data_IF_699453545837
#
_entry.id   IF_699453545837
#
_cell.length_a   1.000
_cell.length_b   1.000
_cell.length_c   1.000
_cell.angle_alpha   90.00
_cell.angle_beta   90.00
_cell.angle_gamma   90.00
#
_symmetry.space_group_name_H-M   'P 1'
#
loop_
_entity.id
_entity.type
_entity.pdbx_description
1 polymer ?
#
# COMPACT_ATOMS: atom_id res chain seq x y z
N UNK A 1 -30.05 12.38 8.15
CA UNK A 1 -28.73 13.20 8.37
C UNK A 1 -28.94 14.75 7.95
N UNK A 2 -28.32 15.73 8.67
CA UNK A 2 -28.96 17.29 7.80
C UNK A 2 -27.72 17.72 7.03
N UNK A 3 -28.27 18.10 6.20
CA UNK A 3 -27.12 18.33 4.78
C UNK A 3 -25.56 19.45 5.28
N UNK A 4 -25.66 20.10 6.77
CA UNK A 4 -24.85 20.75 7.23
C UNK A 4 -23.84 19.58 8.16
N UNK A 5 -24.75 18.62 8.24
CA UNK A 5 -23.97 17.83 9.17
C UNK A 5 -23.20 16.61 8.34
N UNK A 6 -23.60 16.28 7.20
CA UNK A 6 -22.64 15.73 6.03
C UNK A 6 -21.53 16.49 5.56
N UNK A 7 -21.65 17.99 4.96
CA UNK A 7 -20.82 18.41 4.80
C UNK A 7 -19.76 18.54 6.03
N UNK A 8 -20.01 18.87 7.51
CA UNK A 8 -19.15 19.04 8.53
C UNK A 8 -18.52 17.56 8.62
N UNK A 9 -19.06 16.56 8.41
CA UNK A 9 -18.55 15.05 8.99
C UNK A 9 -17.46 14.86 7.58
N UNK A 10 -17.58 15.61 6.12
CA UNK A 10 -16.56 15.31 5.59
C UNK A 10 -15.62 16.07 5.21
N UNK A 11 -15.95 17.51 5.31
CA UNK A 11 -14.82 18.77 6.42
C UNK A 11 -14.12 18.05 7.24
N UNK A 12 -14.82 17.06 8.08
CA UNK A 12 -13.86 16.58 9.48
C UNK A 12 -13.10 15.39 9.37
N UNK A 13 -13.24 14.55 8.19
CA UNK A 13 -12.75 13.38 7.41
C UNK A 13 -11.16 13.93 6.44
N UNK A 14 -11.87 14.74 5.51
CA UNK A 14 -10.30 15.75 5.14
C UNK A 14 -9.98 16.33 6.13
N UNK A 15 -9.84 16.80 7.06
CA UNK A 15 -9.37 17.41 8.62
C UNK A 15 -8.19 16.86 8.98
N UNK A 16 -8.93 15.26 9.31
CA UNK A 16 -8.50 14.24 10.16
C UNK A 16 -7.68 13.54 9.48
N UNK A 17 -7.50 13.73 8.01
CA UNK A 17 -6.08 12.89 7.21
C UNK A 17 -5.00 14.18 6.98
N UNK A 18 -5.49 15.17 7.34
CA UNK A 18 -4.56 16.77 7.46
C UNK A 18 -3.52 16.63 9.07
N UNK A 19 -4.25 15.90 10.43
CA UNK A 19 -4.06 16.45 11.21
C UNK A 19 -2.83 15.53 11.65
N UNK A 20 -2.50 14.86 11.07
CA UNK A 20 -1.57 13.67 11.68
C UNK A 20 -0.17 14.69 10.95
N UNK A 21 0.01 15.92 10.36
CA UNK A 21 1.49 16.34 9.18
C UNK A 21 1.06 17.95 9.51
N UNK A 22 0.55 18.29 10.81
CA UNK A 22 0.78 19.81 10.96
C UNK A 22 1.40 20.19 12.72
N UNK A 23 3.26 19.02 12.80
CA UNK A 23 3.46 20.04 13.67
C UNK A 23 5.05 19.96 13.39
N UNK A 24 4.83 21.26 12.82
CA UNK A 24 6.14 21.99 12.70
C UNK A 24 6.50 23.24 12.26
N UNK A 25 6.95 23.66 13.44
CA UNK A 25 7.33 25.36 13.26
C UNK A 25 6.49 26.41 13.16
N UNK A 26 5.57 27.57 14.00
CA UNK A 26 5.54 28.71 14.28
C UNK A 26 6.88 29.34 13.91
N UNK A 27 6.79 30.42 13.20
CA UNK A 27 7.40 31.30 13.16
C UNK A 27 6.55 32.87 12.90
N UNK A 28 6.51 33.26 13.53
CA UNK A 28 6.14 34.84 12.90
C UNK A 28 6.63 35.55 11.94
N UNK A 29 5.71 35.65 11.09
CA UNK A 29 6.15 36.68 9.87
C UNK A 29 4.68 37.94 9.65
N UNK A 30 4.82 39.16 10.27
CA UNK A 30 3.67 39.71 9.31
C UNK A 30 4.13 40.37 8.52
N UNK A 31 3.17 39.25 7.23
CA UNK A 31 2.87 39.72 6.36
C UNK A 31 1.25 40.22 5.80
N UNK A 32 1.42 41.44 5.42
CA UNK A 32 -0.18 42.08 4.93
C UNK A 32 -0.53 40.98 3.91
N UNK A 33 -2.54 40.60 4.33
CA UNK A 33 -3.32 40.11 3.57
C UNK A 33 -3.95 40.84 2.74
N UNK A 34 -3.48 40.90 1.61
CA UNK A 34 -4.25 41.32 0.64
C UNK A 34 -5.13 40.20 0.08
N UNK A 35 -6.43 40.19 -0.80
CA UNK A 35 -7.27 39.66 -0.82
C UNK A 35 -6.46 38.47 -1.46
N UNK A 36 -6.83 37.48 -1.49
CA UNK A 36 -6.00 36.18 -2.65
C UNK A 36 -6.79 36.52 -4.19
N UNK A 37 -5.56 37.37 -5.18
CA UNK A 37 -6.64 37.46 -6.50
C UNK A 37 -5.69 35.89 -6.99
N UNK A 38 -7.48 35.40 -6.97
CA UNK A 38 -7.52 33.99 -8.04
C UNK A 38 -7.18 34.64 -9.39
N UNK A 39 -5.89 33.75 -10.09
CA UNK A 39 -5.50 33.50 -11.19
C UNK A 39 -6.29 32.30 -11.32
N UNK A 40 -6.88 31.55 -11.48
CA UNK A 40 -7.44 30.03 -11.73
C UNK A 40 -6.49 29.53 -12.70
N UNK A 41 -5.34 28.42 -12.15
CA UNK A 41 -4.69 27.55 -12.79
C UNK A 41 -5.30 26.59 -13.76
N UNK A 42 -4.79 26.13 -14.39
CA UNK A 42 -5.08 25.15 -15.22
C UNK A 42 -4.54 23.80 -14.51
N UNK A 43 -5.53 22.57 -14.43
CA UNK A 43 -5.07 21.15 -13.81
C UNK A 43 -5.45 19.96 -15.18
N UNK A 44 -4.78 19.36 -14.91
CA UNK A 44 -5.12 17.61 -16.16
C UNK A 44 -5.20 17.11 -15.30
N UNK A 45 -6.50 16.39 -15.21
CA UNK A 45 -6.71 15.08 -14.31
C UNK A 45 -7.18 14.00 -15.52
N UNK A 46 -5.85 13.03 -15.36
CA UNK A 46 -5.35 12.19 -15.87
C UNK A 46 -6.17 10.54 -15.33
N UNK A 47 -7.06 9.87 -15.76
CA UNK A 47 -7.26 8.76 -15.09
C UNK A 47 -7.37 7.00 -15.86
N UNK A 48 -7.50 6.34 -15.06
CA UNK A 48 -6.38 4.89 -16.01
C UNK A 48 -7.68 4.07 -16.96
N UNK A 49 -8.92 3.99 -16.30
CA UNK A 49 -9.78 3.47 -17.24
C UNK A 49 -11.41 4.25 -16.63
N UNK A 50 -12.59 3.62 -17.27
CA UNK A 50 -13.51 3.71 -17.93
C UNK A 50 -14.20 2.88 -16.34
N UNK A 51 -14.30 2.90 -15.08
CA UNK A 51 -15.14 2.66 -13.86
C UNK A 51 -15.89 3.54 -12.93
N UNK A 52 -16.75 3.22 -12.37
CA UNK A 52 -17.38 4.26 -11.22
C UNK A 52 -16.60 4.46 -10.29
N UNK A 53 -14.90 3.77 -9.63
CA UNK A 53 -14.40 4.34 -8.77
C UNK A 53 -13.26 5.71 -9.67
N UNK A 54 -13.71 5.73 -11.02
CA UNK A 54 -13.06 6.88 -11.63
C UNK A 54 -14.14 8.46 -11.95
N UNK A 55 -15.47 7.98 -11.68
CA UNK A 55 -16.01 8.62 -12.05
C UNK A 55 -16.42 9.71 -10.50
N UNK A 56 -15.99 8.57 -9.19
CA UNK A 56 -15.96 8.93 -7.96
C UNK A 56 -14.04 10.08 -7.92
N UNK A 57 -13.72 10.05 -8.24
CA UNK A 57 -11.89 10.39 -8.31
C UNK A 57 -12.24 11.81 -9.31
N UNK A 58 -13.12 11.66 -10.22
CA UNK A 58 -13.37 12.64 -11.15
C UNK A 58 -14.04 13.67 -10.03
N UNK A 59 -15.22 13.52 -9.50
CA UNK A 59 -16.19 14.18 -8.77
C UNK A 59 -15.24 15.18 -7.77
N UNK A 60 -14.07 13.69 -6.62
CA UNK A 60 -13.38 14.64 -6.26
C UNK A 60 -12.55 15.96 -6.41
N UNK A 61 -12.10 15.58 -7.38
CA UNK A 61 -11.38 16.34 -8.34
C UNK A 61 -11.79 17.85 -8.72
N UNK A 62 -12.74 17.36 -9.35
CA UNK A 62 -13.87 18.53 -9.49
C UNK A 62 -14.44 19.67 -8.70
N UNK A 63 -14.63 18.69 -7.01
CA UNK A 63 -15.23 19.47 -6.60
C UNK A 63 -14.13 20.42 -5.53
N UNK A 64 -12.67 19.88 -5.60
CA UNK A 64 -11.34 21.07 -4.95
C UNK A 64 -11.13 21.83 -6.10
N UNK A 65 -11.28 21.78 -7.69
CA UNK A 65 -10.70 22.54 -8.45
C UNK A 65 -11.55 23.67 -7.91
N UNK A 66 -13.30 23.27 -8.01
CA UNK A 66 -14.27 24.48 -8.04
C UNK A 66 -13.81 25.30 -6.52
N UNK A 67 -13.14 24.53 -5.82
CA UNK A 67 -13.26 25.30 -4.14
C UNK A 67 -12.25 26.08 -4.46
N UNK A 68 -10.80 25.59 -5.10
CA UNK A 68 -9.45 26.34 -5.28
C UNK A 68 -9.77 27.73 -6.67
N UNK A 69 -10.78 27.40 -7.22
CA UNK A 69 -11.10 28.28 -8.76
C UNK A 69 -10.03 28.02 -9.88
N UNK A 70 -9.99 27.20 -9.84
CA UNK A 70 -8.94 26.20 -10.89
C UNK A 70 -10.29 25.55 -12.36
N UNK A 71 -9.33 25.88 -13.45
CA UNK A 71 -9.86 24.77 -14.48
C UNK A 71 -9.70 23.68 -14.59
N UNK A 72 -10.52 22.59 -14.71
CA UNK A 72 -9.62 20.81 -14.76
C UNK A 72 -10.31 20.82 -16.44
N UNK A 73 -9.59 20.01 -16.76
CA UNK A 73 -9.61 18.99 -18.10
C UNK A 73 -9.37 17.71 -17.36
N UNK A 74 -10.45 16.86 -18.03
CA UNK A 74 -10.71 15.56 -17.26
C UNK A 74 -10.20 14.17 -18.43
N UNK A 75 -9.08 13.32 -18.69
CA UNK A 75 -9.51 12.34 -19.85
C UNK A 75 -9.18 11.10 -19.04
N UNK A 76 -9.43 10.28 -19.97
CA UNK A 76 -9.88 8.71 -18.95
C UNK A 76 -9.39 7.50 -19.98
N UNK A 77 -8.22 7.06 -20.01
CA UNK A 77 -7.47 5.93 -21.25
C UNK A 77 -8.89 4.87 -20.99
N UNK A 78 -8.36 3.57 -21.72
CA UNK A 78 -9.73 2.39 -22.34
C UNK A 78 -9.36 1.34 -21.41
N UNK A 79 -8.36 1.51 -20.68
CA UNK A 79 -8.52 0.34 -19.83
C UNK A 79 -7.10 0.84 -18.75
N UNK A 80 -6.95 -0.61 -17.93
CA UNK A 80 -5.43 -0.77 -17.50
C UNK A 80 -4.31 -0.61 -17.55
N UNK A 81 -3.71 -1.20 -18.99
CA UNK A 81 -2.09 -1.18 -19.93
C UNK A 81 -2.57 0.11 -20.68
N UNK A 82 -3.15 0.83 -21.36
CA UNK A 82 -3.57 2.11 -22.42
C UNK A 82 -2.59 3.53 -21.73
N UNK A 83 -1.30 2.90 -21.26
CA UNK A 83 -0.42 3.91 -21.08
C UNK A 83 -0.51 5.19 -23.05
N UNK A 84 -0.98 4.45 -23.49
CA UNK A 84 -0.95 4.92 -25.19
C UNK A 84 -1.62 6.51 -25.12
N UNK A 85 -3.23 6.40 -24.73
CA UNK A 85 -3.47 7.48 -23.73
C UNK A 85 -3.22 8.52 -23.17
N UNK A 86 -2.76 8.41 -21.86
CA UNK A 86 -2.24 8.82 -21.30
C UNK A 86 -1.30 9.21 -21.60
N UNK A 87 -0.21 9.33 -22.57
CA UNK A 87 1.08 9.61 -23.46
C UNK A 87 0.12 10.96 -24.16
N UNK A 88 -0.87 10.68 -25.01
CA UNK A 88 -1.24 11.74 -25.66
C UNK A 88 -1.93 12.97 -24.49
N UNK A 89 -3.02 12.44 -23.56
CA UNK A 89 -2.84 13.51 -22.51
C UNK A 89 -1.84 14.06 -22.07
N UNK A 90 -0.66 13.72 -21.61
CA UNK A 90 0.31 14.24 -21.11
C UNK A 90 0.59 15.52 -22.02
N UNK A 91 1.19 14.90 -23.10
CA UNK A 91 1.17 16.32 -24.50
C UNK A 91 0.53 16.93 -24.45
N UNK A 92 -1.06 16.24 -24.34
CA UNK A 92 -1.70 18.11 -24.59
C UNK A 92 -2.42 18.61 -23.58
N UNK A 93 -1.77 18.30 -22.51
CA UNK A 93 -1.71 18.88 -20.97
C UNK A 93 -0.40 19.78 -21.11
N UNK A 94 0.79 19.49 -21.49
CA UNK A 94 2.10 20.41 -22.03
C UNK A 94 1.48 21.48 -23.34
N UNK A 95 0.66 21.16 -24.24
CA UNK A 95 0.38 22.01 -25.36
C UNK A 95 -0.80 23.23 -24.68
N UNK A 96 -1.45 22.72 -24.19
CA UNK A 96 -2.45 23.87 -23.14
C UNK A 96 -1.88 24.54 -22.24
N UNK A 97 -1.05 24.29 -21.75
CA UNK A 97 0.05 24.96 -20.50
C UNK A 97 -0.63 24.73 -19.62
N UNK A 98 -1.11 23.50 -19.30
CA UNK A 98 -1.57 23.46 -17.62
C UNK A 98 -0.59 23.60 -16.93
N UNK A 99 -0.83 24.42 -15.35
CA UNK A 99 0.01 24.29 -14.34
C UNK A 99 0.53 22.82 -13.37
N UNK A 100 -0.18 21.86 -13.71
CA UNK A 100 -0.31 20.77 -13.18
C UNK A 100 -0.78 19.46 -13.78
N UNK A 101 -0.60 18.55 -13.78
CA UNK A 101 -1.03 17.04 -13.94
C UNK A 101 -1.40 15.89 -12.70
N UNK A 102 -2.20 15.84 -12.42
CA UNK A 102 -3.01 14.63 -11.88
C UNK A 102 -2.99 13.56 -12.21
N UNK A 103 -2.21 12.36 -12.27
CA UNK A 103 -2.58 10.95 -12.90
C UNK A 103 -2.51 9.89 -12.09
N UNK A 104 -3.45 9.27 -12.61
CA UNK A 104 -3.27 7.45 -11.99
C UNK A 104 -2.10 7.04 -13.19
N UNK A 105 -1.12 6.61 -12.93
CA UNK A 105 0.05 5.77 -14.38
C UNK A 105 -0.33 4.17 -14.53
N UNK A 106 -0.81 4.34 -15.57
CA UNK A 106 -1.18 2.94 -16.17
C UNK A 106 0.10 2.01 -16.83
N UNK A 107 1.23 2.11 -16.03
CA UNK A 107 2.71 2.05 -16.82
C UNK A 107 3.49 2.78 -15.83
N UNK A 108 4.58 1.72 -14.85
CA UNK A 108 5.04 2.53 -14.23
C UNK A 108 6.20 2.79 -15.16
N UNK A 109 6.81 2.21 -16.13
CA UNK A 109 7.89 2.90 -16.68
C UNK A 109 7.78 4.31 -18.46
N UNK A 110 6.49 3.51 -18.29
CA UNK A 110 5.98 3.91 -20.07
C UNK A 110 6.04 5.17 -20.22
N UNK A 111 5.30 6.20 -18.83
CA UNK A 111 5.03 7.28 -18.98
C UNK A 111 6.45 8.92 -18.71
N UNK A 112 7.62 7.96 -18.38
CA UNK A 112 8.49 8.42 -18.24
C UNK A 112 8.95 9.24 -19.03
N UNK A 113 9.15 9.34 -20.22
CA UNK A 113 9.63 10.65 -21.61
C UNK A 113 8.40 11.30 -21.05
N UNK A 114 7.45 11.21 -21.55
CA UNK A 114 6.10 12.29 -21.58
C UNK A 114 6.12 12.87 -20.25
N UNK A 115 6.71 12.48 -18.95
CA UNK A 115 6.19 12.77 -17.57
C UNK A 115 7.67 13.92 -17.38
N UNK A 116 8.91 13.47 -17.99
CA UNK A 116 9.90 14.51 -18.14
C UNK A 116 9.87 16.09 -18.44
N UNK A 117 9.29 15.51 -19.44
CA UNK A 117 9.00 16.82 -20.70
C UNK A 117 7.85 18.04 -20.09
N UNK A 118 6.69 16.80 -19.47
CA UNK A 118 5.96 18.06 -18.72
C UNK A 118 6.93 18.81 -17.09
N UNK A 119 7.70 17.97 -16.56
CA UNK A 119 8.35 18.69 -15.33
C UNK A 119 9.32 19.51 -16.01
N UNK A 120 10.07 19.21 -17.36
CA UNK A 120 11.05 20.17 -17.63
C UNK A 120 9.94 21.69 -18.16
N UNK A 121 8.72 21.40 -18.48
CA UNK A 121 8.09 22.80 -18.65
C UNK A 121 7.76 23.33 -18.10
N UNK A 122 7.89 23.04 -16.38
CA UNK A 122 7.20 23.92 -15.08
C UNK A 122 6.19 23.17 -14.66
N UNK A 123 5.58 22.31 -15.29
CA UNK A 123 4.07 21.75 -14.73
C UNK A 123 4.57 20.71 -13.60
N UNK A 124 3.45 20.71 -12.43
CA UNK A 124 3.56 20.11 -11.41
C UNK A 124 2.79 18.81 -11.54
N UNK A 125 3.84 17.76 -10.94
CA UNK A 125 3.05 15.99 -11.48
C UNK A 125 2.44 15.67 -9.76
N UNK A 126 1.56 15.47 -9.56
CA UNK A 126 1.29 14.65 -8.45
C UNK A 126 0.44 13.51 -9.14
N UNK A 127 1.10 12.11 -8.66
CA UNK A 127 0.88 10.65 -8.91
C UNK A 127 -0.65 10.06 -7.95
N UNK A 128 -1.55 9.67 -8.64
CA UNK A 128 -2.81 9.42 -8.05
C UNK A 128 -3.09 7.63 -8.03
N UNK A 129 -3.16 6.86 -6.78
CA UNK A 129 -3.52 5.71 -6.71
C UNK A 129 -2.97 4.59 -7.49
N UNK A 130 -2.02 4.82 -8.57
CA UNK A 130 -0.72 4.49 -8.94
C UNK A 130 0.30 4.89 -8.66
N UNK A 131 1.73 3.85 -8.75
CA UNK A 131 2.68 4.12 -8.42
C UNK A 131 3.37 4.34 -9.99
N UNK A 132 4.49 5.42 -10.01
CA UNK A 132 5.52 5.26 -11.22
C UNK A 132 6.71 4.45 -10.66
N UNK A 133 7.91 3.99 -11.68
CA UNK A 133 8.90 3.55 -10.62
C UNK A 133 10.04 4.32 -10.17
N UNK A 134 10.63 4.20 -9.11
CA UNK A 134 11.28 4.98 -8.21
C UNK A 134 11.77 6.31 -8.43
N UNK A 135 12.56 6.20 -9.72
CA UNK A 135 13.46 7.44 -10.22
C UNK A 135 12.12 8.48 -10.43
N UNK A 136 11.45 8.40 -11.24
CA UNK A 136 10.25 9.32 -11.63
C UNK A 136 9.25 9.45 -10.53
N UNK A 137 8.78 8.79 -9.47
CA UNK A 137 8.51 8.92 -8.35
C UNK A 137 9.23 10.17 -7.53
N UNK A 138 10.58 10.29 -7.71
CA UNK A 138 11.12 11.14 -6.64
C UNK A 138 11.30 12.61 -7.69
N UNK A 139 10.64 12.34 -8.32
CA UNK A 139 10.68 13.69 -9.35
C UNK A 139 9.50 14.31 -9.23
N UNK A 140 8.23 13.81 -9.06
CA UNK A 140 7.14 13.85 -9.25
C UNK A 140 6.58 14.39 -7.68
N UNK A 141 5.99 15.99 -7.30
CA UNK A 141 5.33 16.08 -6.15
C UNK A 141 5.02 15.67 -5.18
N UNK A 142 4.09 15.15 -5.58
CA UNK A 142 3.51 13.85 -4.21
C UNK A 142 2.89 12.87 -5.24
N UNK A 143 2.47 11.71 -4.21
CA UNK A 143 1.43 10.35 -4.41
C UNK A 143 0.20 10.48 -3.68
N UNK A 144 -0.63 10.31 -3.51
CA UNK A 144 -2.13 10.06 -2.90
C UNK A 144 -2.58 8.75 -3.56
N UNK A 145 -3.05 8.13 -2.65
CA UNK A 145 -3.33 6.92 -2.71
C UNK A 145 -3.51 6.15 -1.38
N UNK A 146 -4.10 4.75 -1.28
CA UNK A 146 -4.29 3.98 -0.01
C UNK A 146 -3.28 3.47 0.03
N UNK A 147 -2.05 2.66 1.11
CA UNK A 147 -1.28 2.10 1.23
C UNK A 147 -1.76 0.71 0.49
N UNK A 148 -1.48 0.08 -0.65
CA UNK A 148 -1.84 -1.39 -0.73
C UNK A 148 -1.56 -2.61 -0.21
N UNK A 149 -0.62 -2.33 0.58
CA UNK A 149 -0.20 -3.19 1.56
C UNK A 149 -0.72 -3.51 2.79
N UNK A 150 -1.48 -2.24 3.38
CA UNK A 150 -2.10 -2.10 4.60
C UNK A 150 -4.00 -2.44 4.05
N UNK A 151 -4.44 -2.03 2.97
CA UNK A 151 -5.41 -2.71 2.32
C UNK A 151 -5.86 -4.26 2.53
N UNK A 152 -4.62 -4.98 1.97
CA UNK A 152 -4.27 -6.18 1.49
C UNK A 152 -3.99 -6.96 3.56
N UNK A 153 -3.62 -5.97 3.72
CA UNK A 153 -3.45 -6.87 5.79
C UNK A 153 -4.95 -6.40 6.61
N UNK A 154 -5.52 -5.40 5.80
CA UNK A 154 -6.74 -5.03 6.66
C UNK A 154 -8.08 -5.96 6.05
N UNK A 155 -7.77 -6.65 4.74
CA UNK A 155 -8.63 -7.42 4.01
C UNK A 155 -8.40 -8.74 4.81
N UNK A 156 -7.05 -9.43 4.80
CA UNK A 156 -6.69 -10.26 5.82
C UNK A 156 -7.60 -10.46 7.45
N UNK A 157 -6.88 -9.38 8.14
CA UNK A 157 -7.82 -9.07 9.38
C UNK A 157 -9.26 -9.04 8.75
N UNK A 158 -9.58 -9.18 8.40
CA UNK A 158 -11.46 -9.18 8.43
C UNK A 158 -11.71 -10.25 7.68
N UNK A 159 -11.06 -11.14 6.85
CA UNK A 159 -11.33 -12.57 6.24
C UNK A 159 -11.10 -13.65 7.41
N UNK A 160 -10.52 -13.32 8.24
CA UNK A 160 -9.73 -14.09 9.88
C UNK A 160 -11.00 -13.83 10.60
N UNK A 161 -11.34 -12.62 10.96
CA UNK A 161 -12.61 -11.93 11.77
C UNK A 161 -14.33 -13.01 11.17
N UNK A 162 -14.40 -12.91 9.90
CA UNK A 162 -15.40 -13.28 9.40
C UNK A 162 -15.24 -14.73 9.61
N UNK A 163 -14.00 -15.75 9.21
CA UNK A 163 -13.86 -17.23 8.96
C UNK A 163 -14.39 -17.42 10.39
N UNK A 164 -13.69 -16.59 11.44
CA UNK A 164 -14.27 -16.79 13.13
C UNK A 164 -15.58 -16.65 13.51
N UNK A 165 -16.36 -16.10 12.81
CA UNK A 165 -17.72 -15.47 13.35
C UNK A 165 -18.42 -16.85 12.82
N UNK A 166 -18.06 -17.41 11.46
CA UNK A 166 -19.17 -18.47 11.03
C UNK A 166 -18.61 -19.62 11.76
N UNK A 167 -18.20 -19.51 13.17
CA UNK A 167 -17.61 -21.18 14.04
C UNK A 167 -16.33 -21.53 14.03
N UNK A 168 -15.50 -21.45 12.85
CA UNK A 168 -14.53 -21.80 12.06
C UNK A 168 -13.36 -21.82 13.12
N UNK A 169 -12.49 -23.16 13.17
CA UNK A 169 -11.31 -22.26 14.02
C UNK A 169 -10.01 -22.66 13.19
N UNK A 170 -9.13 -20.84 13.37
CA UNK A 170 -8.26 -20.63 12.49
C UNK A 170 -6.83 -21.68 12.69
N UNK A 171 -6.70 -22.34 13.26
CA UNK A 171 -5.44 -23.13 13.68
C UNK A 171 -5.73 -24.39 12.71
N UNK A 172 -6.99 -24.56 12.46
CA UNK A 172 -7.06 -25.63 11.11
C UNK A 172 -7.50 -25.32 10.01
N UNK A 173 -7.44 -23.97 9.89
CA UNK A 173 -7.83 -23.39 8.28
C UNK A 173 -7.13 -24.16 6.92
N UNK A 174 -8.07 -24.41 6.14
CA UNK A 174 -7.40 -25.36 4.80
C UNK A 174 -7.18 -24.21 4.13
N UNK A 175 -7.62 -24.43 2.63
CA UNK A 175 -6.43 -23.80 2.03
C UNK A 175 -7.30 -22.27 1.38
N UNK A 176 -6.45 -21.25 1.33
CA UNK A 176 -6.62 -19.71 0.93
C UNK A 176 -6.17 -19.66 -0.59
N UNK A 177 -7.14 -18.89 -1.38
CA UNK A 177 -7.25 -18.64 -2.46
C UNK A 177 -7.09 -17.37 -2.26
N UNK A 178 -6.21 -17.25 -3.67
CA UNK A 178 -5.93 -15.59 -4.07
C UNK A 178 -6.59 -15.40 -5.35
N UNK A 179 -7.42 -14.74 -5.76
CA UNK A 179 -8.08 -14.63 -7.30
C UNK A 179 -7.26 -12.77 -7.07
N UNK A 180 -5.83 -13.14 -8.35
CA UNK A 180 -5.39 -11.95 -8.38
C UNK A 180 -5.72 -11.10 -10.21
N UNK A 181 -5.49 -9.46 -9.98
CA UNK A 181 -5.44 -8.78 -10.87
C UNK A 181 -3.98 -8.40 -11.65
N UNK A 182 -4.44 -7.95 -12.76
CA UNK A 182 -3.41 -7.64 -13.78
C UNK A 182 -2.35 -6.44 -13.50
N UNK A 183 -2.82 -5.65 -12.78
CA UNK A 183 -2.31 -3.99 -12.11
C UNK A 183 -1.39 -4.24 -11.36
N UNK A 184 -0.40 -3.56 -11.32
CA UNK A 184 1.07 -3.62 -10.69
C UNK A 184 0.25 -3.86 -8.85
N UNK A 185 -0.69 -2.55 -8.97
CA UNK A 185 -0.90 -2.52 -7.21
C UNK A 185 -1.02 -3.67 -6.31
N UNK A 186 -1.46 -5.02 -7.42
CA UNK A 186 -1.77 -6.29 -6.88
C UNK A 186 -1.12 -6.97 -5.57
N UNK A 187 0.66 -7.20 -6.74
CA UNK A 187 1.36 -7.35 -5.65
C UNK A 187 1.51 -6.99 -4.11
N UNK A 188 1.22 -5.83 -3.77
CA UNK A 188 1.55 -5.42 -2.40
C UNK A 188 0.57 -5.59 -1.66
N UNK A 189 -0.38 -5.73 -2.31
CA UNK A 189 -2.24 -5.98 -1.80
C UNK A 189 -1.92 -7.46 -1.67
N UNK A 190 -1.49 -8.41 -2.44
CA UNK A 190 -1.53 -9.67 -2.09
C UNK A 190 0.09 -9.97 -0.95
N UNK A 191 1.02 -9.31 -0.97
CA UNK A 191 2.08 -9.16 0.01
C UNK A 191 1.41 -8.79 1.38
N UNK A 192 0.86 -7.82 1.78
CA UNK A 192 0.00 -7.86 3.01
C UNK A 192 -1.27 -8.87 3.53
N UNK A 193 -2.22 -8.82 2.51
CA UNK A 193 -2.66 -10.27 2.48
C UNK A 193 -2.22 -11.32 3.16
N UNK A 194 -1.07 -12.04 2.78
CA UNK A 194 -0.28 -13.05 2.86
C UNK A 194 0.26 -12.90 4.37
N UNK A 195 0.83 -12.09 4.65
CA UNK A 195 1.60 -11.60 5.41
C UNK A 195 0.56 -11.56 6.64
N UNK A 196 -0.12 -10.93 6.67
CA UNK A 196 -1.23 -10.76 7.81
C UNK A 196 -1.84 -11.70 8.14
N UNK A 197 -2.36 -12.38 7.41
CA UNK A 197 -3.01 -13.76 7.32
C UNK A 197 -2.03 -15.25 7.51
N UNK A 198 -0.45 -14.97 7.79
CA UNK A 198 -0.25 -15.98 8.20
C UNK A 198 0.16 -15.49 9.54
N UNK A 199 0.48 -14.23 10.14
CA UNK A 199 0.57 -14.08 11.49
C UNK A 199 -0.98 -14.58 12.32
N UNK A 200 -1.96 -14.11 11.73
CA UNK A 200 -3.26 -14.53 11.86
C UNK A 200 -3.01 -16.51 12.49
N UNK A 201 -2.92 -16.94 11.44
CA UNK A 201 -2.62 -18.48 11.50
C UNK A 201 -1.76 -19.17 12.52
N UNK A 202 -0.59 -18.36 12.68
CA UNK A 202 0.50 -18.57 13.47
C UNK A 202 0.72 -18.70 14.95
N UNK A 203 -0.21 -16.97 15.22
CA UNK A 203 -0.47 -17.00 16.08
C UNK A 203 -1.86 -17.88 16.87
N UNK A 204 -2.85 -18.31 15.86
CA UNK A 204 -3.77 -19.68 16.42
C UNK A 204 -3.15 -20.97 16.60
N UNK A 205 -1.53 -21.11 16.06
CA UNK A 205 -1.40 -22.27 15.77
C UNK A 205 -0.41 -22.34 17.49
N UNK A 206 0.32 -21.11 18.10
CA UNK A 206 1.11 -21.10 18.59
C UNK A 206 2.34 -20.58 18.46
N UNK A 207 2.42 -20.50 16.96
CA UNK A 207 3.87 -20.49 16.42
C UNK A 207 4.17 -18.80 16.89
N UNK A 208 5.73 -18.56 16.98
CA UNK A 208 6.22 -17.09 16.96
C UNK A 208 6.87 -16.72 15.87
N UNK A 209 5.77 -15.60 15.00
CA UNK A 209 6.19 -15.16 14.17
C UNK A 209 7.42 -13.73 14.82
N UNK A 210 8.88 -13.97 14.06
CA UNK A 210 9.36 -13.18 14.25
C UNK A 210 9.05 -11.65 13.80
N UNK A 211 9.27 -10.36 14.79
CA UNK A 211 8.88 -9.20 14.07
C UNK A 211 9.85 -8.15 13.07
N UNK A 212 9.32 -8.44 11.73
CA UNK A 212 10.07 -7.55 10.89
C UNK A 212 11.63 -6.57 11.55
N UNK A 213 12.42 -6.52 11.69
CA UNK A 213 13.20 -5.70 11.97
C UNK A 213 12.83 -4.55 10.94
N UNK A 214 12.35 -3.61 11.97
CA UNK A 214 11.77 -2.06 11.06
C UNK A 214 13.51 -1.47 10.12
N UNK A 215 14.31 -2.11 10.84
CA UNK A 215 16.08 -1.05 10.29
C UNK A 215 16.42 -1.79 9.10
N UNK A 216 15.69 -3.29 9.08
CA UNK A 216 16.43 -3.80 7.71
C UNK A 216 16.15 -3.55 6.66
N UNK A 217 14.98 -2.75 6.43
CA UNK A 217 14.71 -1.80 5.28
C UNK A 217 15.63 -0.79 4.70
N UNK A 218 16.45 -0.43 5.87
CA UNK A 218 17.11 0.77 5.37
C UNK A 218 18.28 0.31 5.37
N UNK A 219 18.97 -0.15 3.67
CA UNK A 219 20.29 -0.26 3.54
C UNK A 219 21.24 0.34 4.37
N UNK A 220 21.84 0.14 5.83
CA UNK A 220 22.99 0.60 6.29
C UNK A 220 23.53 -0.52 6.99
N UNK A 221 24.86 -0.66 6.34
CA UNK A 221 25.46 -1.58 7.68
C UNK A 221 25.21 -1.47 9.13
N UNK A 222 25.63 -2.02 9.97
CA UNK A 222 25.27 -2.12 11.25
C UNK A 222 26.77 -1.50 11.64
N UNK A 223 26.61 -0.50 12.62
CA UNK A 223 28.02 -0.20 13.10
C UNK A 223 28.43 -1.14 13.95
N UNK A 224 29.49 -1.74 14.28
CA UNK A 224 29.88 -2.93 14.52
C UNK A 224 30.75 -2.10 16.00
N UNK A 225 30.15 -2.04 17.16
CA UNK A 225 31.01 -1.98 18.29
C UNK A 225 30.03 -1.32 19.49
N UNK A 226 29.02 -1.54 19.82
CA UNK A 226 29.01 -0.87 21.61
C UNK A 226 28.95 -1.95 22.85
N UNK A 227 30.18 -2.17 23.36
CA UNK A 227 30.61 -2.59 24.43
C UNK A 227 31.32 -1.84 25.13
N UNK A 228 31.51 -1.17 25.51
CA UNK A 228 31.92 -0.84 27.28
C UNK A 228 31.92 0.19 27.89
N UNK A 229 31.47 1.11 28.31
CA UNK A 229 31.76 2.38 29.71
C UNK A 229 33.02 2.24 30.41
N UNK A 230 33.57 3.38 30.62
CA UNK A 230 34.56 3.69 31.42
C UNK A 230 34.70 5.03 31.25
N UNK A 231 34.46 5.61 32.65
CA UNK A 231 34.59 7.02 32.40
C UNK A 231 36.06 7.72 32.69
N UNK A 232 36.14 8.79 32.85
CA UNK A 232 37.65 9.71 32.62
C UNK A 232 38.90 9.94 33.02
N UNK A 233 39.91 10.26 32.12
CA UNK A 233 41.01 11.52 33.01
C UNK A 233 41.74 11.64 32.08
N UNK A 234 42.19 13.10 31.84
CA UNK A 234 44.06 13.29 31.85
C UNK A 234 44.42 13.78 30.54
N UNK A 235 44.68 14.92 30.29
CA UNK A 235 45.54 16.03 29.62
C UNK A 235 46.77 15.56 29.07
N UNK A 236 47.48 16.04 27.66
CA UNK A 236 48.05 16.69 27.28
C UNK A 236 48.92 16.19 26.19
N UNK A 237 49.33 16.71 25.00
CA UNK A 237 49.88 17.02 24.52
C UNK A 237 51.58 16.46 23.91
N UNK A 238 51.40 16.05 22.47
CA UNK A 238 52.82 16.71 21.96
C UNK A 238 52.78 15.55 20.89
N UNK A 239 53.48 15.91 19.65
CA UNK A 239 54.60 15.78 18.92
C UNK A 239 54.59 14.80 17.78
N UNK A 240 54.45 15.42 16.31
CA UNK A 240 54.84 14.27 14.71
C UNK A 240 56.55 14.80 15.29
N UNK A 241 57.12 14.19 14.27
CA UNK A 241 56.84 14.17 13.15
C UNK A 241 57.55 12.93 12.14
N UNK A 242 57.59 12.66 10.60
CA UNK A 242 58.11 12.09 9.55
C UNK A 242 59.21 10.85 9.92
N UNK A 243 58.63 10.27 8.62
CA UNK A 243 59.56 8.74 8.51
C UNK A 243 58.96 8.25 7.13
N UNK A 244 59.45 8.46 6.09
CA UNK A 244 59.38 7.53 4.64
C UNK A 244 59.78 6.61 4.38
N UNK A 245 59.64 5.48 4.36
CA UNK A 245 60.27 4.50 3.03
C UNK A 245 59.75 3.74 2.44
N UNK A 246 59.83 3.32 1.19
CA UNK A 246 59.68 2.41 -0.07
C UNK A 246 59.50 1.27 0.08
N UNK A 247 58.86 -0.01 -0.18
CA UNK A 247 59.33 -1.15 -0.99
C UNK A 247 58.57 -2.26 -0.49
N UNK A 248 58.03 -2.69 -1.57
CA UNK A 248 58.54 -4.02 -2.38
C UNK A 248 56.93 -4.46 -2.56
N UNK A 249 56.49 -5.03 -3.53
CA UNK A 249 55.50 -5.95 -3.83
C UNK A 249 55.60 -7.54 -4.27
N UNK A 250 55.33 -8.25 -4.27
CA UNK A 250 54.75 -9.91 -3.65
C UNK A 250 53.84 -10.62 -4.05
N UNK A 251 53.38 -11.07 -4.71
CA UNK A 251 52.63 -12.13 -5.17
C UNK A 251 51.79 -13.16 -4.25
N UNK A 252 51.23 -13.83 -3.55
CA UNK A 252 50.91 -14.40 -2.82
C UNK A 252 49.21 -15.05 -2.75
N UNK A 253 48.85 -15.31 -3.58
CA UNK A 253 47.75 -16.52 -3.61
C UNK A 253 47.54 -17.11 -2.63
N UNK A 254 46.89 -16.90 -1.07
CA UNK A 254 46.89 -18.02 -0.16
C UNK A 254 45.51 -18.41 -0.74
N UNK A 255 44.50 -19.29 -0.42
CA UNK A 255 43.38 -20.24 -0.31
C UNK A 255 43.49 -20.14 1.26
N UNK A 256 42.60 -18.81 1.55
CA UNK A 256 41.91 -19.38 3.33
C UNK A 256 40.78 -20.08 2.97
N UNK A 257 40.87 -21.42 3.64
CA UNK A 257 40.00 -22.36 3.91
C UNK A 257 39.81 -21.69 5.51
N UNK A 258 38.66 -21.52 5.64
CA UNK A 258 37.72 -21.31 6.81
C UNK A 258 37.89 -22.44 7.71
N UNK A 259 39.10 -22.17 8.37
CA UNK A 259 39.36 -23.12 9.95
C UNK A 259 37.96 -23.13 10.80
N UNK A 260 37.15 -23.32 11.14
CA UNK A 260 36.24 -23.07 12.13
C UNK A 260 37.23 -23.68 13.36
N UNK A 261 37.76 -22.68 14.07
CA UNK A 261 38.18 -22.74 15.25
C UNK A 261 37.10 -23.96 16.20
N UNK A 262 37.75 -24.78 16.63
CA UNK A 262 37.14 -26.03 17.50
C UNK A 262 37.26 -25.16 18.38
N UNK A 263 36.07 -24.48 19.18
CA UNK A 263 36.62 -23.47 20.88
C UNK A 263 36.39 -24.98 21.85
N UNK A 264 37.73 -24.76 22.36
CA UNK A 264 37.79 -26.26 23.41
C UNK A 264 36.57 -25.82 24.65
N UNK A 265 36.15 -27.04 24.55
CA UNK A 265 34.73 -26.91 25.54
C UNK A 265 35.84 -26.87 27.15
N UNK A 266 36.60 -27.36 27.12
CA UNK A 266 37.51 -27.00 28.65
C UNK A 266 37.46 -26.26 29.15
N UNK A 267 37.92 -25.12 28.11
CA UNK A 267 38.26 -23.29 28.82
C UNK A 267 37.02 -22.57 29.02
N UNK A 268 36.21 -23.04 28.81
CA UNK A 268 34.50 -22.02 29.31
C UNK A 268 34.39 -21.41 30.58
N UNK A 269 33.70 -20.71 30.87
CA UNK A 269 33.36 -20.44 32.29
C UNK A 269 31.88 -21.29 32.25
N UNK A 270 31.48 -21.48 33.72
CA UNK A 270 29.80 -22.05 33.61
C UNK A 270 28.90 -20.86 32.83
N UNK A 271 28.96 -19.65 33.10
CA UNK A 271 28.09 -18.72 32.18
C UNK A 271 28.51 -18.56 30.94
N UNK A 272 29.58 -19.19 30.40
CA UNK A 272 29.87 -18.71 28.58
C UNK A 272 29.04 -20.05 28.14
N UNK A 273 29.35 -21.31 29.20
CA UNK A 273 28.25 -22.61 28.89
C UNK A 273 27.00 -22.81 28.85
N UNK A 274 26.43 -21.76 29.72
CA UNK A 274 24.91 -21.51 29.84
C UNK A 274 24.74 -20.60 28.82
N UNK A 275 25.28 -19.24 28.40
CA UNK A 275 24.75 -18.69 27.04
C UNK A 275 24.83 -19.24 25.74
N UNK A 276 25.87 -20.67 25.89
CA UNK A 276 25.55 -20.92 24.40
C UNK A 276 24.68 -22.61 24.58
N UNK A 277 24.17 -22.28 25.28
CA UNK A 277 23.12 -23.60 25.27
C UNK A 277 21.71 -22.44 25.65
N UNK A 278 21.70 -21.43 25.73
CA UNK A 278 20.61 -20.81 25.41
C UNK A 278 20.43 -20.39 23.99
N UNK A 279 21.43 -20.13 23.76
CA UNK A 279 21.59 -19.39 21.78
C UNK A 279 21.59 -20.63 21.28
N UNK A 280 21.94 -21.96 21.12
CA UNK A 280 21.44 -23.19 20.73
C UNK A 280 20.02 -23.15 20.99
N UNK A 281 19.55 -23.17 21.87
CA UNK A 281 17.77 -23.53 22.25
C UNK A 281 17.26 -22.26 21.58
N UNK A 282 17.63 -21.25 21.48
CA UNK A 282 17.15 -20.17 20.70
C UNK A 282 17.26 -20.35 19.26
N UNK A 283 18.18 -20.87 18.81
CA UNK A 283 18.27 -21.16 17.17
C UNK A 283 17.71 -22.89 16.80
N UNK A 284 17.36 -23.36 17.81
CA UNK A 284 16.77 -23.79 17.23
C UNK A 284 15.27 -24.18 17.35
N UNK A 285 15.08 -23.12 17.96
CA UNK A 285 13.44 -22.12 18.18
C UNK A 285 12.79 -21.87 16.83
N UNK A 286 13.86 -20.76 16.84
CA UNK A 286 14.05 -20.29 15.66
C UNK A 286 14.08 -21.00 14.52
N UNK A 287 14.45 -21.61 14.26
CA UNK A 287 14.76 -22.95 12.73
C UNK A 287 13.49 -23.31 13.34
N UNK A 288 12.52 -23.88 14.02
CA UNK A 288 11.16 -24.83 13.96
C UNK A 288 10.14 -24.15 13.84
N UNK A 289 10.12 -22.51 14.35
CA UNK A 289 9.44 -21.09 13.89
C UNK A 289 8.99 -21.48 12.43
N UNK A 290 10.42 -21.16 11.30
CA UNK A 290 10.46 -21.07 10.33
C UNK A 290 10.12 -21.76 9.31
N UNK A 291 9.88 -23.48 9.80
CA UNK A 291 10.18 -24.69 9.13
C UNK A 291 7.73 -24.64 9.27
N UNK A 292 7.68 -24.01 10.05
CA UNK A 292 6.39 -23.96 10.74
C UNK A 292 5.26 -22.91 9.76
N UNK A 293 5.81 -21.70 9.71
CA UNK A 293 5.62 -20.75 8.71
C UNK A 293 5.87 -21.08 6.76
N UNK A 294 6.89 -21.79 6.85
CA UNK A 294 6.70 -22.48 5.55
C UNK A 294 5.96 -23.27 5.01
N UNK A 295 5.17 -24.18 6.26
CA UNK A 295 4.08 -25.11 6.08
C UNK A 295 2.78 -24.45 6.13
N UNK A 296 2.45 -23.20 7.04
CA UNK A 296 1.45 -22.20 6.85
C UNK A 296 1.32 -21.57 5.17
N UNK A 297 2.48 -21.32 4.78
CA UNK A 297 2.67 -20.24 3.42
C UNK A 297 2.49 -21.42 2.44
N UNK A 298 2.28 -22.54 2.19
CA UNK A 298 1.99 -23.96 1.31
C UNK A 298 0.43 -23.67 1.60
N UNK A 299 -0.08 -23.35 2.28
CA UNK A 299 -2.20 -23.19 2.24
C UNK A 299 -2.29 -21.71 1.36
N UNK A 300 -1.67 -21.22 0.92
CA UNK A 300 -1.81 -19.85 -0.08
C UNK A 300 -1.84 -20.31 -1.51
N UNK A 301 -2.59 -20.78 -2.46
CA UNK A 301 -2.93 -21.04 -3.55
C UNK A 301 -3.70 -19.83 -4.65
N UNK A 302 -2.51 -19.48 -5.34
CA UNK A 302 -2.96 -17.94 -6.18
C UNK A 302 -2.90 -18.48 -7.65
N UNK A 303 -3.80 -17.98 -8.18
CA UNK A 303 -3.98 -18.08 -9.40
C UNK A 303 -3.74 -17.07 -10.25
N UNK A 304 -3.75 -17.38 -12.26
CA UNK A 304 -3.16 -16.60 -12.75
C UNK A 304 -3.99 -15.37 -12.60
N UNK A 305 -3.14 -14.35 -13.23
CA UNK A 305 -3.70 -12.62 -12.93
C UNK A 305 -5.24 -12.72 -13.85
N UNK A 306 -6.07 -12.23 -13.53
CA UNK A 306 -7.65 -12.12 -14.15
C UNK A 306 -7.92 -10.19 -14.64
N UNK A 307 -8.10 -10.00 -15.90
CA UNK A 307 -7.98 -8.77 -16.30
C UNK A 307 -9.89 -8.27 -16.38
N UNK A 308 -10.77 -9.48 -16.05
CA UNK A 308 -12.23 -9.40 -16.54
C UNK A 308 -12.55 -10.31 -15.56
N UNK A 309 -14.41 -9.85 -15.38
CA UNK A 309 -14.74 -10.85 -14.53
C UNK A 309 -15.14 -12.08 -14.98
N UNK A 310 -15.65 -12.40 -15.74
CA UNK A 310 -15.20 -14.21 -16.71
C UNK A 310 -13.81 -14.68 -16.92
N UNK A 311 -13.05 -13.95 -16.93
CA UNK A 311 -11.60 -14.88 -16.39
C UNK A 311 -11.32 -15.20 -14.77
N UNK A 312 -11.83 -14.66 -14.15
CA UNK A 312 -11.92 -14.20 -12.94
C UNK A 312 -12.98 -15.65 -12.17
N UNK A 313 -14.06 -15.77 -13.01
CA UNK A 313 -14.96 -16.51 -12.58
C UNK A 313 -14.67 -17.89 -13.17
N UNK A 314 -14.15 -18.29 -14.09
CA UNK A 314 -13.40 -18.88 -14.40
C UNK A 314 -12.13 -19.98 -13.93
N UNK A 315 -11.26 -19.22 -13.26
CA UNK A 315 -9.89 -18.85 -12.64
C UNK A 315 -11.33 -19.68 -11.41
N UNK A 316 -11.44 -18.86 -10.82
CA UNK A 316 -12.46 -19.01 -9.26
C UNK A 316 -12.83 -20.89 -9.46
N UNK A 317 -13.81 -21.19 -10.75
CA UNK A 317 -14.42 -22.45 -10.97
C UNK A 317 -13.07 -23.70 -11.05
N UNK A 318 -12.25 -23.41 -11.90
CA UNK A 318 -11.23 -24.41 -11.70
C UNK A 318 -10.50 -24.64 -10.57
N UNK A 319 -10.13 -23.31 -9.41
CA UNK A 319 -9.78 -23.82 -8.62
C UNK A 319 -10.48 -24.33 -7.50
N UNK A 320 -11.66 -24.43 -7.29
CA UNK A 320 -12.86 -24.85 -6.05
C UNK A 320 -13.17 -26.07 -6.96
N UNK A 321 -12.66 -26.62 -7.80
CA UNK A 321 -14.07 -27.50 -8.40
C UNK A 321 -15.60 -27.64 -8.03
N UNK A 322 -16.25 -28.67 -7.58
CA UNK A 322 -17.20 -28.50 -7.48
C UNK A 322 -17.73 -28.84 -6.18
N UNK A 323 -16.80 -29.08 -5.03
CA UNK A 323 -16.67 -29.46 -3.79
C UNK A 323 -16.05 -28.20 -2.73
N UNK A 324 -15.35 -27.33 -3.58
CA UNK A 324 -14.77 -26.27 -2.82
C UNK A 324 -13.04 -27.06 -2.49
N UNK A 325 -12.69 -28.01 -3.01
CA UNK A 325 -11.82 -28.40 -2.93
C UNK A 325 -10.72 -28.48 -1.37
N UNK A 326 -11.70 -28.26 -0.80
CA UNK A 326 -10.54 -27.54 0.59
C UNK A 326 -10.27 -25.95 1.11
N UNK A 327 -10.91 -25.16 0.38
CA UNK A 327 -10.60 -23.99 0.15
C UNK A 327 -11.78 -23.43 1.31
N UNK A 328 -11.19 -22.81 2.00
CA UNK A 328 -11.68 -22.06 3.67
C UNK A 328 -11.56 -20.60 3.36
N UNK A 329 -11.02 -20.02 2.99
CA UNK A 329 -11.05 -18.54 2.49
C UNK A 329 -10.49 -17.93 1.11
N UNK A 330 -11.29 -16.82 0.39
CA UNK A 330 -10.82 -16.17 -1.03
C UNK A 330 -10.36 -15.01 -0.75
N UNK A 331 -9.49 -14.24 -1.49
CA UNK A 331 -9.05 -12.95 -0.99
C UNK A 331 -9.39 -12.79 -2.23
N UNK A 332 -10.13 -11.60 -3.26
CA UNK A 332 -10.55 -11.24 -4.30
C UNK A 332 -9.60 -10.13 -4.91
N UNK A 333 -8.63 -9.25 -5.49
CA UNK A 333 -7.96 -8.28 -5.14
C UNK A 333 -8.43 -6.85 -6.20
N UNK A 334 -9.48 -6.89 -6.71
CA UNK A 334 -10.56 -6.03 -7.08
C UNK A 334 -11.54 -5.99 -7.33
N UNK A 335 -12.45 -4.91 -8.10
CA UNK A 335 -13.54 -5.77 -8.67
C UNK A 335 -14.05 -6.27 -9.54
N UNK A 336 -13.44 -6.61 -10.73
CA UNK A 336 -13.76 -7.47 -11.71
C UNK A 336 -13.25 -9.13 -10.84
N UNK A 337 -12.21 -8.80 -10.11
CA UNK A 337 -11.99 -10.38 -9.13
C UNK A 337 -12.82 -10.68 -8.28
N UNK A 338 -13.47 -9.96 -7.67
CA UNK A 338 -14.76 -9.79 -7.10
C UNK A 338 -15.97 -10.25 -7.36
N UNK A 339 -16.66 -10.11 -8.38
CA UNK A 339 -17.39 -10.44 -8.83
C UNK A 339 -17.57 -11.51 -9.57
N UNK A 340 -16.06 -12.03 -10.29
CA UNK A 340 -16.21 -13.12 -10.76
C UNK A 340 -16.26 -14.23 -9.63
N UNK A 341 -15.29 -14.42 -8.46
CA UNK A 341 -15.56 -15.06 -7.25
C UNK A 341 -16.69 -15.25 -6.87
N UNK A 342 -17.60 -14.31 -6.62
CA UNK A 342 -18.74 -14.00 -6.22
C UNK A 342 -19.72 -15.25 -7.25
N UNK A 343 -19.58 -14.42 -8.73
CA UNK A 343 -20.55 -15.62 -9.55
C UNK A 343 -19.88 -16.83 -9.61
N UNK A 344 -19.28 -17.27 -9.58
CA UNK A 344 -18.17 -18.81 -9.77
C UNK A 344 -18.97 -19.59 -8.35
N UNK A 345 -19.17 -18.74 -6.90
CA UNK A 345 -19.58 -19.83 -5.54
C UNK A 345 -21.15 -20.02 -5.94
N UNK A 346 -21.78 -18.85 -6.63
CA UNK A 346 -23.06 -19.24 -6.61
C UNK A 346 -23.31 -19.98 -7.58
N UNK A 347 -22.89 -19.94 -8.90
CA UNK A 347 -22.72 -21.48 -10.21
C UNK A 347 -22.50 -22.89 -9.04
N UNK A 348 -21.53 -22.72 -8.39
CA UNK A 348 -20.94 -23.76 -7.59
C UNK A 348 -21.64 -24.02 -6.68
N UNK A 349 -22.77 -23.33 -5.93
CA UNK A 349 -23.51 -23.67 -4.89
C UNK A 349 -22.78 -23.55 -3.59
N UNK A 350 -21.76 -22.65 -3.49
CA UNK A 350 -20.65 -22.59 -2.50
C UNK A 350 -20.93 -21.49 -1.66
N UNK A 351 -22.02 -20.65 -2.00
CA UNK A 351 -22.19 -19.28 -1.64
C UNK A 351 -22.67 -19.49 -0.24
N UNK A 352 -21.78 -18.74 0.99
CA UNK A 352 -21.91 -18.58 2.41
C UNK A 352 -20.85 -20.02 2.84
N UNK A 353 -20.55 -21.15 2.48
CA UNK A 353 -19.30 -21.90 2.83
C UNK A 353 -18.37 -21.61 2.73
N UNK A 354 -17.74 -20.40 2.17
CA UNK A 354 -16.15 -20.27 1.79
C UNK A 354 -16.26 -18.72 2.48
N UNK A 355 -15.50 -18.26 3.21
CA UNK A 355 -15.15 -17.19 3.47
C UNK A 355 -14.32 -16.64 2.08
N UNK A 356 -14.91 -14.79 2.02
CA UNK A 356 -15.01 -14.32 0.81
C UNK A 356 -14.15 -12.80 1.18
N UNK A 357 -13.56 -12.15 0.89
CA UNK A 357 -13.02 -11.08 1.11
C UNK A 357 -12.83 -10.25 -0.49
N UNK A 358 -13.65 -9.05 -0.95
CA UNK A 358 -13.62 -8.53 -1.90
C UNK A 358 -12.56 -7.09 -1.71
N UNK A 359 -12.18 -6.33 -2.72
CA UNK A 359 -11.63 -5.07 -2.76
C UNK A 359 -12.12 -4.39 -4.06
N UNK A 360 -12.54 -2.96 -3.10
CA UNK A 360 -13.27 -1.81 -3.56
C UNK A 360 -14.86 -2.30 -3.20
N UNK A 361 -16.03 -1.55 -3.86
CA UNK A 361 -17.18 -1.51 -3.86
C UNK A 361 -18.02 -0.62 -5.33
N UNK A 362 -18.63 -1.62 -5.75
CA UNK A 362 -19.65 -1.43 -6.96
C UNK A 362 -21.25 -1.98 -6.21
N UNK A 363 -22.15 -1.47 -6.55
CA UNK A 363 -23.37 -2.16 -6.49
C UNK A 363 -23.60 -3.25 -6.36
N UNK A 364 -22.98 -4.03 -7.63
CA UNK A 364 -23.03 -5.32 -7.51
C UNK A 364 -22.22 -6.03 -6.49
N UNK A 365 -20.86 -5.50 -5.86
CA UNK A 365 -20.10 -6.17 -4.55
C UNK A 365 -21.28 -6.06 -3.74
N UNK A 366 -21.67 -4.93 -3.67
CA UNK A 366 -22.84 -4.56 -2.12
C UNK A 366 -23.70 -5.65 -2.39
N UNK A 367 -24.57 -5.69 -3.97
CA UNK A 367 -25.61 -7.11 -3.59
C UNK A 367 -25.23 -8.39 -2.88
N UNK A 368 -23.70 -8.52 -3.39
CA UNK A 368 -23.38 -9.71 -3.25
C UNK A 368 -23.69 -9.81 -1.92
N UNK A 369 -22.56 -8.73 -1.18
CA UNK A 369 -22.81 -8.54 0.72
C UNK A 369 -24.25 -8.98 1.14
N UNK A 370 -25.29 -8.15 0.53
CA UNK A 370 -26.63 -8.36 0.97
C UNK A 370 -27.07 -9.78 0.66
N UNK A 371 -26.46 -10.46 -0.32
CA UNK A 371 -26.95 -11.68 -0.21
C UNK A 371 -25.95 -12.97 0.27
N UNK A 372 -25.17 -12.54 0.98
CA UNK A 372 -23.88 -13.48 1.95
C UNK A 372 -23.29 -14.13 1.47
N UNK A 373 -23.41 -13.76 -0.29
CA UNK A 373 -21.98 -14.46 -1.13
C UNK A 373 -20.42 -13.88 -0.33
N UNK A 374 -20.60 -13.03 -0.22
CA UNK A 374 -19.42 -12.12 -0.24
C UNK A 374 -19.43 -11.65 1.53
N UNK A 375 -18.15 -12.10 1.97
CA UNK A 375 -18.28 -11.34 3.58
C UNK A 375 -18.47 -10.10 3.60
N UNK A 376 -17.34 -9.20 2.94
CA UNK A 376 -17.11 -7.64 3.02
C UNK A 376 -16.14 -7.46 1.95
N UNK A 377 -16.11 -6.10 1.93
CA UNK A 377 -15.10 -5.55 0.74
C UNK A 377 -14.29 -4.55 1.48
N UNK A 378 -13.18 -4.38 1.13
CA UNK A 378 -12.30 -3.45 1.39
C UNK A 378 -12.14 -1.62 0.25
N UNK A 379 -12.88 -1.16 1.18
CA UNK A 379 -13.84 0.22 0.17
C UNK A 379 -11.70 1.29 0.28
N UNK A 380 -11.43 1.50 -0.90
CA UNK A 380 -10.61 2.50 -0.82
C UNK A 380 -11.63 3.84 -0.99
N UNK A 381 -10.81 5.16 -1.12
CA UNK A 381 -11.90 6.34 -0.84
C UNK A 381 -11.44 7.29 -2.22
N UNK A 382 -12.15 6.84 -3.47
CA UNK A 382 -11.92 7.63 -4.48
C UNK A 382 -12.27 9.15 -4.65
N UNK A 383 -13.36 9.61 -3.94
CA UNK A 383 -13.49 10.70 -3.88
C UNK A 383 -12.15 11.46 -3.26
N UNK A 384 -11.90 11.01 -1.73
CA UNK A 384 -10.72 11.65 -1.21
C UNK A 384 -9.06 11.69 -1.80
N UNK A 385 -9.09 10.42 -2.63
CA UNK A 385 -7.84 10.61 -3.78
C UNK A 385 -7.95 11.93 -4.50
N UNK A 386 -9.12 11.92 -5.10
CA UNK A 386 -9.21 12.87 -6.66
C UNK A 386 -9.12 14.21 -5.57
N UNK A 387 -10.24 14.85 -4.66
CA UNK A 387 -9.91 15.89 -4.01
C UNK A 387 -8.51 16.26 -3.54
N UNK A 388 -7.75 15.43 -2.80
CA UNK A 388 -6.42 15.57 -2.06
C UNK A 388 -5.36 15.25 -3.36
N UNK A 389 -5.60 14.48 -3.98
CA UNK A 389 -4.70 14.56 -5.63
C UNK A 389 -4.76 16.17 -5.72
N UNK A 390 -5.86 16.72 -6.27
CA UNK A 390 -6.17 18.29 -6.80
C UNK A 390 -5.60 19.43 -5.64
N UNK A 391 -5.40 19.13 -4.54
CA UNK A 391 -5.31 20.18 -3.46
C UNK A 391 -3.69 20.08 -3.40
N UNK A 392 -3.18 19.21 -3.57
CA UNK A 392 -1.29 18.82 -3.69
C UNK A 392 -0.97 19.52 -4.58
N UNK A 393 -1.86 19.44 -5.96
CA UNK A 393 -1.02 19.57 -6.95
C UNK A 393 -1.11 21.53 -6.88
N UNK A 394 -2.53 21.69 -6.77
CA UNK A 394 -2.62 23.46 -6.22
C UNK A 394 -1.80 23.82 -5.04
N UNK A 395 -1.01 22.96 -4.00
CA UNK A 395 0.09 23.48 -2.75
C UNK A 395 1.22 23.47 -4.13
N UNK A 396 1.60 22.51 -4.41
CA UNK A 396 2.64 22.68 -5.21
C UNK A 396 2.82 23.74 -6.87
N UNK A 397 1.60 23.92 -6.90
CA UNK A 397 1.70 24.92 -7.95
C UNK A 397 2.18 26.73 -7.47
N UNK A 398 1.55 26.46 -6.48
CA UNK A 398 2.45 27.97 -5.08
C UNK A 398 3.55 28.02 -4.53
N UNK A 399 4.22 27.05 -4.87
CA UNK A 399 5.70 27.27 -4.21
C UNK A 399 5.55 26.25 -2.88
N UNK A 400 4.17 25.93 -2.23
CA UNK A 400 3.61 25.25 -1.06
C UNK A 400 4.04 23.99 -0.43
N UNK A 401 4.34 23.74 0.98
CA UNK A 401 5.22 22.63 1.12
C UNK A 401 3.81 21.47 0.54
N UNK A 402 4.72 20.45 0.01
CA UNK A 402 3.97 19.03 0.01
C UNK A 402 3.89 17.65 0.96
N UNK A 403 3.99 16.81 0.80
CA UNK A 403 4.17 15.55 1.65
C UNK A 403 4.32 15.05 0.66
N UNK A 404 5.61 14.22 0.04
CA UNK A 404 5.67 13.07 -0.61
C UNK A 404 4.90 11.96 -0.90
N UNK A 405 4.05 11.42 0.12
CA UNK A 405 3.63 10.50 0.00
C UNK A 405 2.19 10.35 1.09
N UNK A 406 0.91 10.79 0.36
CA UNK A 406 -0.14 10.73 1.48
C UNK A 406 -1.10 9.38 1.09
N UNK A 407 -1.29 8.52 2.26
CA UNK A 407 -2.08 7.77 2.43
C UNK A 407 -3.26 7.68 2.60
N UNK A 408 -4.65 7.95 2.06
CA UNK A 408 -6.14 7.86 2.17
C UNK A 408 -6.49 6.71 3.01
N UNK A 409 -5.86 6.30 3.23
CA UNK A 409 -6.70 4.84 4.09
C UNK A 409 -7.80 3.92 3.28
N UNK A 410 -7.92 2.78 3.94
CA UNK A 410 -9.15 1.62 3.31
C UNK A 410 -9.88 1.50 4.39
N UNK A 411 -11.18 1.36 4.01
CA UNK A 411 -12.64 1.12 4.89
C UNK A 411 -13.14 -0.46 4.45
N UNK A 412 -13.31 -1.32 5.92
CA UNK A 412 -13.85 -2.69 5.34
C UNK A 412 -15.47 -2.09 5.97
N UNK A 413 -16.17 -2.99 4.46
CA UNK A 413 -17.29 -2.39 4.34
C UNK A 413 -18.51 -4.06 4.38
N UNK A 414 -19.14 -4.70 4.92
CA UNK A 414 -19.88 -5.76 5.72
C UNK A 414 -21.13 -5.44 5.68
N UNK A 415 -22.18 -6.41 5.81
CA UNK A 415 -23.44 -6.27 5.97
C UNK A 415 -23.89 -5.76 7.27
N UNK A 416 -22.70 -5.44 8.50
CA UNK A 416 -23.20 -5.03 9.77
C UNK A 416 -22.92 -3.55 9.55
N UNK A 417 -22.32 -2.87 8.18
CA UNK A 417 -21.92 -0.97 8.49
C UNK A 417 -21.76 -1.08 7.19
N UNK A 418 -22.63 -1.21 6.20
CA UNK A 418 -23.02 -1.08 4.89
C UNK A 418 -24.13 0.26 4.83
N UNK A 419 -24.65 -0.03 5.93
CA UNK A 419 -25.94 1.07 6.06
C UNK A 419 -25.27 2.13 6.86
N UNK A 420 -24.79 2.45 7.12
CA UNK A 420 -24.12 3.34 8.18
C UNK A 420 -23.52 4.80 7.87
N UNK A 421 -24.17 5.72 8.72
CA UNK A 421 -24.08 6.60 7.43
C UNK A 421 -22.89 7.48 6.95
N UNK A 422 -21.60 6.91 7.64
CA UNK A 422 -20.25 7.60 6.81
C UNK A 422 -20.10 6.21 6.01
N UNK A 423 -20.65 4.98 6.38
CA UNK A 423 -20.02 4.06 5.13
C UNK A 423 -20.92 4.60 3.39
N UNK A 424 -22.56 5.15 3.90
CA UNK A 424 -23.09 5.40 2.86
C UNK A 424 -22.82 6.71 2.26
N UNK A 425 -21.70 7.67 2.70
CA UNK A 425 -21.13 8.64 2.59
C UNK A 425 -19.99 8.62 1.77
N UNK A 426 -19.20 7.82 1.80
CA UNK A 426 -18.38 6.64 1.14
C UNK A 426 -18.51 5.82 -0.22
N UNK A 427 -20.06 5.37 -0.16
CA UNK A 427 -20.26 5.03 -1.23
C UNK A 427 -20.92 5.72 -2.18
N UNK A 428 -21.67 6.83 -2.04
CA UNK A 428 -22.26 7.70 -2.37
C UNK A 428 -21.97 9.33 -2.44
N UNK A 429 -21.03 9.26 -2.46
CA UNK A 429 -20.43 11.20 -2.52
C UNK A 429 -21.48 12.14 -3.05
N UNK A 430 -22.22 11.78 -3.98
CA UNK A 430 -23.32 12.41 -4.39
C UNK A 430 -24.27 12.65 -3.67
N UNK A 431 -24.56 11.78 -2.74
CA UNK A 431 -25.48 12.45 -1.69
C UNK A 431 -24.93 13.37 -0.63
N UNK A 432 -23.95 14.12 -1.01
CA UNK A 432 -23.62 15.40 -0.32
C UNK A 432 -24.09 16.82 -1.31
N UNK A 433 -24.55 16.78 -2.27
CA UNK A 433 -24.58 17.47 -3.69
C UNK A 433 -26.29 17.81 -3.58
N UNK A 434 -27.22 16.79 -3.32
CA UNK A 434 -28.50 16.44 -3.78
C UNK A 434 -29.48 17.22 -2.73
N UNK A 435 -29.19 17.34 -1.72
CA UNK A 435 -30.08 17.95 -0.91
C UNK A 435 -30.12 18.92 -0.55
#
# INVERSE_FOLDING_TARGET
MNKEKRKGMFKAITAGFLSAAMLVSGGCGKGQSGPPTSQGGKIAVIAKQQLSFWDDVKKGAQDACDEFGLEMTYTVADGDNDYVTQIAAINDAINKKVNAIVIAPNSENDLDEALNKALDSGIKVVTINSELNSEMQAKVSSKIGSSESDGGAIAAKNAIDAYKKKGNDLANVGKIGIIGHTAGTAENRISGFIERMTKGIANAKGVTVPEANPYAAMGGGAPDGAAQGGAPDGAAQGGAPDGAAQGGAQDGAAQGGAAQAQVNEENLTELEKAQRVIAEHEAELEAENERQLAVIKKNFVQTDRCARVDEAKEATKKLLGTDGNGFSILFATNTNTTLGVCAALEELNLAGKITVVGYNSDEEELAYIRRGVLDGTILQNPYIIGYVGVKYAKSAMSGGAVIQSVDTGVTYVNSSNMNDDFIKLLLDPDSITQS
#
